data_IF_555483467366
#
_entry.id   IF_555483467366
#
_cell.length_a   1.000
_cell.length_b   1.000
_cell.length_c   1.000
_cell.angle_alpha   90.00
_cell.angle_beta   90.00
_cell.angle_gamma   90.00
#
_symmetry.space_group_name_H-M   'P 1'
#
loop_
_entity.id
_entity.type
_entity.pdbx_description
1 polymer ?
#
# COMPACT_ATOMS: atom_id res chain seq x y z
N UNK A 1 -38.87 25.23 -6.95
CA UNK A 1 -38.94 24.36 -5.88
C UNK A 1 -37.37 23.92 -6.37
N UNK A 2 -36.31 24.46 -5.44
CA UNK A 2 -34.94 23.55 -5.13
C UNK A 2 -34.95 22.28 -4.95
N UNK A 3 -34.97 21.34 -5.20
CA UNK A 3 -34.27 19.86 -5.24
C UNK A 3 -33.30 20.41 -3.81
N UNK A 4 -33.69 19.88 -2.50
CA UNK A 4 -32.19 19.15 -1.96
C UNK A 4 -31.73 18.39 -2.26
N UNK A 5 -30.19 18.72 -2.65
CA UNK A 5 -29.27 17.85 -3.40
C UNK A 5 -29.25 16.79 -2.10
N UNK A 6 -28.90 15.19 -2.60
CA UNK A 6 -28.23 14.16 -1.32
C UNK A 6 -27.17 15.46 -0.39
N UNK A 7 -27.10 14.46 0.47
CA UNK A 7 -26.12 15.35 1.30
C UNK A 7 -24.63 15.22 0.78
N UNK A 8 -24.95 13.66 -0.14
CA UNK A 8 -23.51 12.89 -0.56
C UNK A 8 -23.11 14.04 -2.00
N UNK A 9 -24.41 14.45 -2.80
CA UNK A 9 -23.85 15.28 -3.70
C UNK A 9 -23.40 16.72 -3.32
N UNK A 10 -23.53 17.13 -1.97
CA UNK A 10 -23.25 18.48 -1.60
C UNK A 10 -21.89 17.60 -1.36
N UNK A 11 -21.90 17.19 -0.66
CA UNK A 11 -20.31 16.22 -0.56
C UNK A 11 -19.43 16.59 -1.93
N UNK A 12 -19.56 15.89 -2.82
CA UNK A 12 -18.91 15.52 -3.74
C UNK A 12 -18.81 16.95 -5.01
N UNK A 13 -19.70 18.02 -4.32
CA UNK A 13 -19.41 19.01 -5.54
C UNK A 13 -18.47 19.84 -4.42
N UNK A 14 -18.26 20.17 -3.26
CA UNK A 14 -17.32 20.76 -2.23
C UNK A 14 -16.21 19.73 -2.69
N UNK A 15 -15.92 18.51 -2.35
CA UNK A 15 -14.78 18.15 -2.77
C UNK A 15 -14.47 18.21 -4.07
N UNK A 16 -15.15 17.81 -5.05
CA UNK A 16 -14.27 18.33 -6.59
C UNK A 16 -14.24 19.47 -6.75
N UNK A 17 -15.20 20.90 -5.88
CA UNK A 17 -14.16 22.00 -6.29
C UNK A 17 -12.49 22.17 -5.19
N UNK A 18 -12.52 21.33 -4.17
CA UNK A 18 -11.27 21.66 -3.92
C UNK A 18 -10.44 21.07 -4.79
N UNK A 19 -10.53 19.68 -5.22
CA UNK A 19 -9.97 19.15 -5.78
C UNK A 19 -9.21 20.04 -7.32
N UNK A 20 -10.45 20.40 -8.06
CA UNK A 20 -10.35 21.42 -8.84
C UNK A 20 -8.93 22.47 -8.88
N UNK A 21 -9.50 23.38 -7.51
CA UNK A 21 -8.62 24.49 -7.21
C UNK A 21 -7.66 23.88 -6.94
N UNK A 22 -7.31 22.99 -5.87
CA UNK A 22 -5.59 22.27 -5.86
C UNK A 22 -4.89 21.75 -6.65
N UNK A 23 -5.69 21.39 -7.88
CA UNK A 23 -5.12 20.71 -9.15
C UNK A 23 -4.82 22.10 -9.80
N UNK A 24 -5.36 23.46 -9.80
CA UNK A 24 -5.30 24.42 -10.96
C UNK A 24 -3.91 25.49 -10.51
N UNK A 25 -3.73 25.28 -8.94
CA UNK A 25 -2.84 25.87 -8.44
C UNK A 25 -1.46 25.59 -7.75
N UNK A 26 -1.76 24.30 -7.12
CA UNK A 26 -0.64 23.52 -6.93
C UNK A 26 -0.08 22.76 -7.78
N UNK A 27 -0.76 22.12 -8.96
CA UNK A 27 -0.32 20.55 -10.12
C UNK A 27 -0.62 19.35 -9.33
N UNK A 28 -0.68 18.57 -10.16
CA UNK A 28 -0.33 17.06 -9.67
C UNK A 28 0.99 16.25 -10.08
N UNK A 29 1.44 16.63 -8.85
CA UNK A 29 2.78 15.16 -9.15
C UNK A 29 1.91 13.45 -9.38
N UNK A 30 2.27 13.37 -10.26
CA UNK A 30 2.34 11.68 -10.53
C UNK A 30 2.56 10.91 -9.40
N UNK A 31 1.75 10.17 -8.92
CA UNK A 31 2.16 9.08 -7.92
C UNK A 31 3.57 8.38 -9.11
N UNK A 32 4.27 7.53 -8.13
CA UNK A 32 5.46 7.29 -8.80
C UNK A 32 5.01 5.39 -9.05
N UNK A 33 5.15 5.03 -10.22
CA UNK A 33 4.60 3.76 -10.41
C UNK A 33 5.26 2.47 -9.16
N UNK A 34 4.60 1.65 -8.90
CA UNK A 34 4.57 0.73 -7.90
C UNK A 34 5.21 -0.20 -8.56
N UNK A 35 5.79 -0.64 -10.10
CA UNK A 35 6.13 -1.70 -10.52
C UNK A 35 6.97 -1.48 -11.77
N UNK A 36 8.10 -0.44 -11.80
CA UNK A 36 8.64 -0.01 -13.27
C UNK A 36 10.07 -1.12 -13.79
N UNK A 37 9.16 -2.47 -13.83
CA UNK A 37 9.91 -3.63 -14.22
C UNK A 37 8.64 -4.40 -14.76
N UNK A 38 7.57 -4.23 -14.92
CA UNK A 38 6.30 -4.82 -15.65
C UNK A 38 6.35 -4.35 -16.54
N UNK A 39 6.30 -4.47 -18.20
CA UNK A 39 5.64 -3.87 -19.00
C UNK A 39 4.93 -4.63 -20.09
N UNK A 40 4.60 -4.07 -21.60
CA UNK A 40 3.46 -5.09 -21.68
C UNK A 40 4.01 -6.51 -22.42
N UNK A 41 5.72 -6.14 -22.58
CA UNK A 41 6.39 -7.37 -22.80
C UNK A 41 6.13 -8.55 -22.21
N UNK A 42 6.08 -7.88 -20.18
CA UNK A 42 5.72 -9.15 -19.30
C UNK A 42 4.09 -9.58 -19.74
N UNK A 43 3.12 -8.53 -19.92
CA UNK A 43 1.60 -9.21 -19.93
C UNK A 43 2.20 -9.70 -21.35
N UNK A 44 2.07 -9.56 -22.45
CA UNK A 44 2.28 -10.56 -23.54
C UNK A 44 2.61 -11.83 -23.07
N UNK A 45 3.84 -11.75 -22.20
CA UNK A 45 4.35 -13.39 -21.96
C UNK A 45 3.68 -14.28 -20.73
N UNK A 46 3.12 -13.25 -20.36
CA UNK A 46 2.27 -14.12 -18.91
C UNK A 46 0.59 -14.58 -19.94
N UNK A 47 -0.12 -13.69 -20.88
CA UNK A 47 -0.95 -14.21 -22.03
C UNK A 47 -0.79 -15.39 -22.64
N UNK A 48 0.27 -15.45 -23.18
CA UNK A 48 1.14 -16.72 -24.05
C UNK A 48 1.32 -18.03 -23.23
N UNK A 49 1.65 -17.49 -21.95
CA UNK A 49 2.12 -18.42 -21.00
C UNK A 49 0.36 -19.29 -20.16
N UNK A 50 -0.85 -18.49 -20.18
CA UNK A 50 -2.33 -19.23 -19.71
C UNK A 50 -2.64 -19.72 -21.00
N UNK A 51 -2.87 -19.17 -22.07
CA UNK A 51 -3.02 -19.56 -23.21
C UNK A 51 -2.94 -21.50 -23.31
N UNK A 52 -1.17 -21.34 -23.16
CA UNK A 52 -0.26 -22.55 -23.38
C UNK A 52 -1.14 -23.35 -22.40
N UNK A 53 -1.11 -22.63 -21.16
CA UNK A 53 -1.36 -23.54 -19.89
C UNK A 53 -2.77 -23.91 -20.45
N UNK A 54 -3.52 -23.92 -20.65
CA UNK A 54 -5.25 -23.51 -20.81
C UNK A 54 -5.55 -24.98 -21.68
N UNK A 55 -4.74 -24.95 -23.17
CA UNK A 55 -4.54 -26.21 -24.57
C UNK A 55 -3.98 -27.06 -23.45
N UNK A 56 -3.03 -26.99 -22.55
CA UNK A 56 -2.60 -28.04 -22.27
C UNK A 56 -3.22 -28.91 -21.07
N UNK A 57 -4.23 -27.92 -20.34
CA UNK A 57 -5.27 -28.38 -19.56
C UNK A 57 -6.20 -29.08 -20.47
N UNK A 58 -6.88 -28.58 -21.20
CA UNK A 58 -7.87 -28.85 -21.94
C UNK A 58 -7.23 -30.25 -22.97
N UNK A 59 -6.35 -30.20 -23.59
CA UNK A 59 -6.02 -31.30 -24.08
C UNK A 59 -4.48 -31.78 -23.49
N UNK A 60 -3.77 -32.92 -22.98
CA UNK A 60 -3.21 -32.89 -22.38
C UNK A 60 -2.17 -34.14 -23.17
N UNK A 61 -1.29 -33.25 -24.36
CA UNK A 61 -0.37 -34.31 -25.11
C UNK A 61 1.14 -33.72 -24.97
N UNK A 62 1.38 -34.75 -25.77
CA UNK A 62 3.47 -34.39 -25.76
C UNK A 62 3.28 -33.04 -26.11
N UNK A 63 2.75 -32.86 -27.27
CA UNK A 63 2.97 -31.14 -28.01
C UNK A 63 2.22 -30.60 -26.96
N UNK A 64 1.39 -30.49 -26.53
CA UNK A 64 0.82 -29.49 -25.24
C UNK A 64 1.80 -28.69 -24.37
N UNK A 65 2.03 -30.31 -23.28
CA UNK A 65 2.92 -30.11 -22.44
C UNK A 65 4.40 -28.91 -23.17
N UNK A 66 4.90 -29.53 -23.71
CA UNK A 66 6.08 -29.28 -24.96
C UNK A 66 5.62 -27.57 -24.72
N UNK A 67 4.82 -26.69 -25.57
CA UNK A 67 4.31 -25.69 -25.78
C UNK A 67 4.69 -24.84 -24.41
N UNK A 68 3.60 -25.47 -23.95
CA UNK A 68 3.35 -24.62 -22.37
C UNK A 68 5.01 -25.31 -21.43
N UNK A 69 5.96 -25.90 -21.53
CA UNK A 69 7.19 -26.05 -21.12
C UNK A 69 7.94 -24.55 -21.71
N UNK A 70 7.72 -24.75 -23.03
CA UNK A 70 8.81 -23.43 -23.39
C UNK A 70 8.54 -22.15 -23.31
N UNK A 71 7.04 -22.18 -23.42
CA UNK A 71 6.43 -20.62 -23.05
C UNK A 71 6.74 -19.83 -21.71
N UNK A 72 6.32 -21.20 -20.46
CA UNK A 72 6.70 -20.90 -18.98
C UNK A 72 8.22 -20.87 -18.59
N UNK A 73 9.36 -21.10 -19.41
CA UNK A 73 10.40 -20.80 -19.59
C UNK A 73 10.56 -19.50 -20.24
N UNK A 74 10.02 -19.41 -21.52
CA UNK A 74 10.19 -18.08 -21.43
C UNK A 74 9.94 -16.35 -20.63
N UNK A 75 8.64 -16.82 -20.40
CA UNK A 75 7.87 -15.62 -19.27
C UNK A 75 8.95 -15.88 -17.97
N UNK A 76 9.34 -16.83 -17.47
CA UNK A 76 10.14 -16.89 -16.09
C UNK A 76 11.37 -16.57 -16.35
N UNK A 77 12.21 -16.68 -17.50
CA UNK A 77 13.39 -15.31 -17.61
C UNK A 77 13.35 -14.37 -18.40
N UNK A 78 12.59 -14.28 -18.93
CA UNK A 78 11.58 -12.36 -18.71
C UNK A 78 12.32 -11.59 -17.35
N UNK A 79 10.81 -12.56 -16.70
CA UNK A 79 10.14 -11.30 -15.73
C UNK A 79 11.80 -11.56 -14.71
N UNK A 80 12.55 -12.54 -14.23
CA UNK A 80 13.88 -12.71 -13.45
C UNK A 80 14.87 -11.52 -14.38
N UNK A 81 14.62 -11.13 -15.80
CA UNK A 81 15.70 -10.68 -16.49
C UNK A 81 15.46 -8.80 -15.85
N UNK A 82 13.93 -8.56 -15.88
CA UNK A 82 12.98 -7.39 -15.77
C UNK A 82 13.30 -7.00 -14.38
N UNK A 83 13.08 -7.84 -13.23
CA UNK A 83 13.39 -7.52 -12.11
C UNK A 83 14.69 -7.43 -11.75
N UNK A 84 15.67 -7.79 -12.73
CA UNK A 84 16.90 -7.93 -12.22
C UNK A 84 17.67 -6.47 -12.89
N UNK A 85 16.58 -6.07 -13.67
CA UNK A 85 17.20 -4.52 -14.52
C UNK A 85 16.60 -3.70 -13.84
N UNK A 86 15.68 -3.74 -13.38
CA UNK A 86 15.20 -3.17 -12.53
C UNK A 86 15.48 -2.65 -10.93
N UNK A 87 15.67 -3.99 -10.33
CA UNK A 87 16.82 -3.58 -8.69
C UNK A 87 18.09 -3.27 -8.81
N UNK A 88 19.00 -3.48 -10.11
CA UNK A 88 20.06 -2.44 -10.84
C UNK A 88 19.90 -1.28 -10.58
N UNK A 89 19.31 -0.92 -11.46
CA UNK A 89 18.47 0.86 -11.53
C UNK A 89 18.27 1.31 -10.28
N UNK A 90 17.55 0.87 -9.60
CA UNK A 90 17.23 1.46 -7.92
C UNK A 90 18.93 1.34 -7.17
N UNK A 91 19.42 0.35 -7.39
CA UNK A 91 21.24 0.12 -6.79
C UNK A 91 21.80 1.86 -7.06
N UNK A 92 21.67 1.71 -8.57
CA UNK A 92 22.37 2.65 -9.47
C UNK A 92 21.86 3.97 -8.97
N UNK A 93 20.47 3.64 -8.52
CA UNK A 93 20.18 5.53 -8.09
C UNK A 93 20.29 5.87 -6.79
N UNK A 94 20.05 4.85 -6.02
CA UNK A 94 20.50 4.62 -4.61
C UNK A 94 21.83 5.46 -4.42
N UNK A 95 23.05 5.09 -4.99
CA UNK A 95 24.93 5.08 -5.10
C UNK A 95 24.93 6.58 -5.80
N UNK A 96 24.45 6.65 -6.94
CA UNK A 96 24.22 8.78 -7.26
C UNK A 96 23.89 9.20 -6.15
N UNK A 97 22.53 8.97 -4.90
CA UNK A 97 22.50 9.56 -4.46
C UNK A 97 23.47 9.70 -3.03
N UNK A 98 23.52 8.61 -2.73
CA UNK A 98 25.35 8.63 -1.83
C UNK A 98 26.71 9.72 -2.66
N UNK A 99 26.40 9.23 -3.47
CA UNK A 99 27.45 10.15 -4.03
C UNK A 99 27.57 11.55 -4.56
N UNK A 100 25.94 11.89 -4.36
CA UNK A 100 25.86 13.33 -4.79
C UNK A 100 25.00 14.02 -3.27
N UNK A 101 26.12 13.32 -2.18
CA UNK A 101 25.80 13.70 -0.49
C UNK A 101 23.95 14.51 -0.45
N UNK A 102 23.24 13.49 -1.44
CA UNK A 102 21.84 13.36 -1.07
C UNK A 102 21.34 12.50 -0.13
N UNK A 103 22.19 12.94 1.37
CA UNK A 103 22.02 11.62 2.88
C UNK A 103 20.57 10.98 3.14
N UNK A 104 19.24 12.54 3.25
CA UNK A 104 17.99 12.47 3.49
C UNK A 104 17.54 11.30 2.33
N UNK A 105 18.13 11.67 1.14
CA UNK A 105 17.40 10.57 0.09
C UNK A 105 17.75 9.61 -0.19
N UNK A 106 19.14 9.04 0.28
CA UNK A 106 20.02 7.65 0.41
C UNK A 106 19.36 6.61 1.42
N UNK A 107 19.56 7.62 2.69
CA UNK A 107 18.64 6.60 3.90
C UNK A 107 17.28 6.54 3.71
N UNK A 108 16.36 7.04 2.89
CA UNK A 108 15.44 6.65 2.29
C UNK A 108 14.70 5.57 1.68
N UNK A 109 15.84 5.50 0.85
CA UNK A 109 16.02 4.14 -0.41
C UNK A 109 16.70 3.07 0.63
N UNK A 110 17.38 3.50 1.75
CA UNK A 110 17.98 2.19 2.25
C UNK A 110 16.73 1.58 3.46
N UNK A 111 16.06 2.94 3.87
CA UNK A 111 15.21 2.10 4.94
C UNK A 111 13.39 1.77 3.81
N UNK A 112 13.76 1.87 2.51
CA UNK A 112 12.87 1.24 1.57
C UNK A 112 12.82 -0.22 0.97
N UNK A 113 14.55 -0.49 1.20
CA UNK A 113 15.18 -1.53 0.56
C UNK A 113 15.33 -2.48 1.74
N UNK A 114 15.54 -2.17 2.94
CA UNK A 114 15.24 -2.89 4.18
C UNK A 114 13.97 -3.55 4.78
N UNK A 115 13.02 -2.21 4.72
CA UNK A 115 11.39 -2.98 4.68
C UNK A 115 10.53 -4.10 4.04
N UNK A 116 10.76 -4.93 5.20
CA UNK A 116 9.90 -6.09 4.60
C UNK A 116 8.61 -6.16 4.35
N UNK A 117 8.25 -7.16 4.74
CA UNK A 117 6.55 -7.30 4.61
C UNK A 117 6.57 -6.84 5.57
N UNK A 118 5.62 -6.13 6.23
CA UNK A 118 4.80 -5.62 7.24
C UNK A 118 3.26 -6.14 6.89
N UNK A 119 2.91 -6.63 7.56
CA UNK A 119 1.22 -7.06 7.57
C UNK A 119 0.76 -5.63 8.35
N UNK A 120 -0.34 -4.74 7.41
CA UNK A 120 -1.19 -4.24 8.12
C UNK A 120 -2.24 -5.09 8.77
N UNK A 121 -2.37 -4.93 10.24
CA UNK A 121 -2.79 -4.71 10.95
C UNK A 121 -4.31 -4.21 11.11
N UNK A 122 -5.45 -4.38 10.32
CA UNK A 122 -6.38 -3.24 10.27
C UNK A 122 -7.32 -3.91 11.76
N UNK A 123 -7.77 -3.12 12.94
CA UNK A 123 -8.02 -3.43 13.67
C UNK A 123 -8.44 -2.52 14.42
N UNK A 124 -8.96 -2.63 15.73
CA UNK A 124 -8.97 -0.88 16.76
C UNK A 124 -9.53 -2.07 17.58
N UNK A 125 -8.85 -1.83 19.29
CA UNK A 125 -9.41 -2.33 20.51
C UNK A 125 -11.01 -1.55 21.10
N UNK A 126 -11.47 -2.90 21.51
CA UNK A 126 -12.79 -3.13 22.06
C UNK A 126 -12.78 -2.02 23.76
N UNK A 127 -13.29 -1.67 24.41
CA UNK A 127 -13.21 -0.55 25.49
C UNK A 127 -12.08 -1.88 26.13
N UNK A 128 -13.04 -2.86 26.25
CA UNK A 128 -12.02 -3.87 27.37
C UNK A 128 -10.74 -3.99 26.50
N UNK A 129 -10.24 -3.42 25.85
CA UNK A 129 -8.77 -4.21 25.40
C UNK A 129 -8.81 -4.68 24.19
N UNK A 130 -9.83 -5.77 24.09
CA UNK A 130 -9.81 -7.04 23.27
C UNK A 130 -9.67 -6.39 21.58
N UNK A 131 -8.82 -7.43 21.04
CA UNK A 131 -8.65 -6.45 19.40
C UNK A 131 -9.90 -7.61 18.36
N UNK A 132 -10.16 -6.37 18.25
CA UNK A 132 -11.53 -6.30 16.93
C UNK A 132 -11.27 -5.83 15.62
N UNK A 133 -11.33 -7.22 14.65
CA UNK A 133 -10.79 -6.95 13.35
C UNK A 133 -11.61 -6.94 12.24
N UNK A 134 -12.83 -6.91 12.35
CA UNK A 134 -13.93 -7.32 11.31
C UNK A 134 -14.34 -5.83 11.00
N UNK A 135 -14.96 -5.71 10.07
CA UNK A 135 -15.18 -4.35 9.48
C UNK A 135 -16.46 -3.89 10.11
N UNK A 136 -17.52 -4.49 10.56
CA UNK A 136 -18.50 -4.56 11.08
C UNK A 136 -17.95 -4.10 12.93
N UNK A 137 -17.42 -4.57 13.46
CA UNK A 137 -16.85 -4.57 14.44
C UNK A 137 -15.97 -3.36 14.69
N UNK A 138 -15.61 -3.09 13.94
CA UNK A 138 -15.00 -1.85 13.78
C UNK A 138 -15.37 -0.22 13.47
N UNK A 139 -17.27 -0.29 12.43
CA UNK A 139 -17.80 0.50 12.27
C UNK A 139 -18.58 0.96 13.76
N UNK A 140 -19.26 -0.14 14.17
CA UNK A 140 -19.73 -0.26 15.22
C UNK A 140 -19.10 0.31 16.71
N UNK A 141 -17.43 -0.05 16.91
CA UNK A 141 -16.66 0.33 17.81
C UNK A 141 -16.57 1.69 17.80
N UNK A 142 -16.32 2.76 16.31
CA UNK A 142 -16.66 3.84 16.22
C UNK A 142 -18.02 4.69 16.22
N UNK A 143 -18.90 4.02 16.13
CA UNK A 143 -20.66 4.62 16.78
C UNK A 143 -20.54 4.44 18.32
N UNK A 144 -20.15 3.61 18.42
CA UNK A 144 -19.57 3.70 20.55
C UNK A 144 -19.14 4.75 20.91
N UNK A 145 -17.51 4.65 20.24
CA UNK A 145 -17.01 5.81 20.73
C UNK A 145 -17.35 7.25 20.51
N UNK A 146 -18.08 7.62 19.03
CA UNK A 146 -18.86 9.02 18.69
C UNK A 146 -19.98 8.93 19.66
N UNK A 147 -20.95 7.95 19.47
CA UNK A 147 -22.06 8.47 20.46
C UNK A 147 -21.53 8.57 22.36
N UNK A 148 -20.88 8.25 22.30
CA UNK A 148 -20.05 8.18 23.63
C UNK A 148 -19.47 9.56 23.98
N UNK A 149 -18.39 10.31 23.22
CA UNK A 149 -17.93 11.08 23.35
C UNK A 149 -18.66 12.74 22.97
N UNK A 150 -19.46 12.38 21.91
CA UNK A 150 -20.52 13.67 21.52
C UNK A 150 -21.71 13.99 22.48
N UNK A 151 -22.60 12.71 23.12
CA UNK A 151 -23.25 13.23 24.33
C UNK A 151 -22.84 13.43 25.72
N UNK A 152 -21.40 13.21 26.03
CA UNK A 152 -20.72 13.96 26.65
C UNK A 152 -20.35 12.68 28.25
N UNK A 153 -20.36 11.51 28.02
CA UNK A 153 -20.13 10.28 28.94
C UNK A 153 -19.01 10.00 28.98
N UNK A 154 -18.14 10.25 27.43
CA UNK A 154 -17.15 10.17 28.20
C UNK A 154 -16.23 11.55 28.80
N UNK A 155 -15.34 11.89 29.61
CA UNK A 155 -15.20 12.74 30.28
C UNK A 155 -14.06 13.50 29.38
N UNK A 156 -13.53 14.84 28.97
CA UNK A 156 -12.89 14.77 28.08
C UNK A 156 -11.23 14.56 28.84
N UNK A 157 -10.83 13.60 27.67
CA UNK A 157 -9.46 13.20 28.06
C UNK A 157 -8.59 14.08 27.95
N UNK A 158 -7.81 14.24 28.96
CA UNK A 158 -6.69 15.77 29.46
C UNK A 158 -5.83 15.66 28.46
N UNK A 159 -4.81 16.66 27.61
CA UNK A 159 -3.85 16.79 27.09
C UNK A 159 -2.52 16.14 27.76
N UNK A 160 -2.64 15.99 29.10
CA UNK A 160 -1.80 15.08 29.44
C UNK A 160 -2.00 13.68 29.91
N UNK A 161 -2.85 13.22 29.92
CA UNK A 161 -3.55 11.72 29.73
C UNK A 161 -3.15 11.20 28.42
N UNK A 162 -3.05 11.66 27.30
CA UNK A 162 -2.68 11.69 25.77
C UNK A 162 -1.51 11.41 25.76
N UNK A 163 -0.91 12.23 26.48
CA UNK A 163 0.67 12.51 26.19
C UNK A 163 1.51 11.57 27.14
N UNK A 164 0.72 10.87 28.32
CA UNK A 164 1.33 9.56 29.12
C UNK A 164 1.05 8.30 28.34
N UNK A 165 -0.32 7.90 27.69
CA UNK A 165 -0.49 7.04 26.84
C UNK A 165 0.62 7.13 25.70
N UNK A 166 1.30 7.92 25.30
CA UNK A 166 1.96 8.06 24.10
C UNK A 166 3.55 7.63 24.42
N UNK A 167 3.47 8.10 26.07
CA UNK A 167 4.99 7.81 26.81
C UNK A 167 5.48 6.21 26.74
N UNK A 168 4.54 5.37 27.56
CA UNK A 168 4.13 4.18 27.55
C UNK A 168 4.48 3.41 26.70
N UNK A 169 4.02 4.21 25.23
CA UNK A 169 3.85 3.48 24.06
C UNK A 169 5.41 3.20 23.48
N UNK A 170 6.43 3.95 23.93
CA UNK A 170 8.10 3.98 23.67
C UNK A 170 8.96 3.11 24.19
N UNK A 171 8.60 2.24 24.83
CA UNK A 171 9.39 1.10 25.70
C UNK A 171 9.81 0.32 25.04
N UNK A 172 11.30 -0.26 24.08
CA UNK A 172 11.62 -1.35 23.56
C UNK A 172 13.00 -0.83 22.64
N UNK A 173 13.77 -0.30 23.39
CA UNK A 173 14.89 -0.04 22.65
C UNK A 173 15.99 0.39 22.83
N UNK A 174 16.53 -0.14 24.45
CA UNK A 174 17.80 -0.51 24.96
C UNK A 174 17.43 -1.35 25.84
N UNK A 175 18.64 -2.26 26.33
CA UNK A 175 20.00 -2.25 25.72
C UNK A 175 20.63 -3.13 24.59
N UNK A 176 21.41 -3.59 24.22
CA UNK A 176 22.54 -4.35 24.92
C UNK A 176 23.76 -4.52 23.09
N UNK A 177 24.58 -4.43 23.87
CA UNK A 177 25.50 -4.94 22.73
C UNK A 177 27.02 -5.48 23.61
N UNK A 178 27.53 -6.66 23.17
CA UNK A 178 29.06 -6.85 23.52
C UNK A 178 29.87 -6.99 22.00
#
# INVERSE_FOLDING_TARGET
MVAAASVDEEWNQLKDAIHKVASDVVGTVPKPERNDWYDEECEEAAVERNCARLRMLLRTTRATKANYKVKRKKAKKLFRNKKRKSKRKNLERMQNRYDRNQARKFFKDVRYARKGFEPRLQGIKSKEGTFLGGEADIQGRWSEYFGELLNGSIPPTSQAQIQAQIQDFSIGGEEDVP
#
